data_IF_346369093492
#
_entry.id   IF_346369093492
#
_cell.length_a   1.000
_cell.length_b   1.000
_cell.length_c   1.000
_cell.angle_alpha   90.00
_cell.angle_beta   90.00
_cell.angle_gamma   90.00
#
_symmetry.space_group_name_H-M   'P 1'
#
loop_
_entity.id
_entity.type
_entity.pdbx_description
1 polymer ?
#
# COMPACT_ATOMS: atom_id res chain seq x y z
N UNK A 1 -22.37 4.51 -6.21
CA UNK A 1 -20.52 4.43 -5.82
C UNK A 1 -19.94 5.90 -5.67
N UNK A 2 -19.37 6.29 -4.88
CA UNK A 2 -18.62 7.66 -4.92
C UNK A 2 -17.50 7.12 -5.02
N UNK A 3 -16.94 7.37 -5.87
CA UNK A 3 -15.52 7.40 -6.91
C UNK A 3 -14.83 8.65 -6.15
N UNK A 4 -13.40 8.30 -5.79
CA UNK A 4 -12.82 9.75 -5.49
C UNK A 4 -11.82 9.68 -7.06
N UNK A 5 -12.11 10.22 -7.78
CA UNK A 5 -11.24 10.46 -9.10
C UNK A 5 -10.25 11.56 -8.42
N UNK A 6 -8.76 11.67 -9.03
CA UNK A 6 -7.43 13.19 -9.40
C UNK A 6 -8.47 13.79 -10.30
N UNK A 7 -8.61 15.31 -9.96
CA UNK A 7 -9.18 16.71 -10.53
C UNK A 7 -8.17 16.86 -11.13
N UNK A 8 -7.84 16.63 -12.63
CA UNK A 8 -7.18 17.12 -13.32
C UNK A 8 -5.59 15.74 -13.27
N UNK A 9 -4.31 16.58 -14.20
CA UNK A 9 -3.47 15.85 -14.27
C UNK A 9 -3.13 16.06 -12.75
N UNK A 10 -3.03 14.65 -11.92
CA UNK A 10 -2.04 14.37 -10.41
C UNK A 10 -0.73 15.11 -10.87
N UNK A 11 0.21 16.04 -10.11
CA UNK A 11 1.52 16.04 -10.41
C UNK A 11 2.28 15.44 -9.56
N UNK A 12 2.70 13.79 -9.99
CA UNK A 12 3.80 13.70 -9.54
C UNK A 12 5.59 13.96 -9.65
N UNK A 13 5.82 14.17 -8.58
CA UNK A 13 7.36 14.32 -8.83
C UNK A 13 8.12 14.15 -7.80
N UNK A 14 9.42 14.19 -7.75
CA UNK A 14 10.44 14.03 -6.55
C UNK A 14 11.00 15.00 -6.56
N UNK A 15 11.21 15.73 -5.15
CA UNK A 15 11.96 17.00 -5.08
C UNK A 15 13.77 17.07 -5.27
N UNK A 16 14.20 17.98 -5.41
CA UNK A 16 15.75 18.11 -5.83
C UNK A 16 16.46 17.94 -4.28
N UNK A 17 17.11 16.64 -4.65
CA UNK A 17 17.70 16.08 -3.04
C UNK A 17 19.38 15.99 -3.90
N UNK A 18 20.19 15.81 -2.40
CA UNK A 18 21.72 15.76 -2.74
C UNK A 18 21.63 13.75 -2.13
N UNK A 19 22.32 12.89 -2.79
CA UNK A 19 22.67 12.05 -2.53
C UNK A 19 23.53 11.45 -1.56
N UNK A 20 23.28 10.77 -0.78
CA UNK A 20 23.87 9.99 0.58
C UNK A 20 24.84 8.95 0.04
N UNK A 21 26.51 9.17 -0.92
CA UNK A 21 27.22 8.70 -1.43
C UNK A 21 27.94 7.71 -0.51
N UNK A 22 27.69 7.96 0.68
CA UNK A 22 29.12 7.19 1.35
C UNK A 22 29.24 5.80 1.67
N UNK A 23 27.88 4.75 1.03
CA UNK A 23 27.85 3.37 0.85
C UNK A 23 28.05 3.25 -0.65
N UNK A 24 28.48 3.72 -1.93
CA UNK A 24 28.59 3.62 -3.07
C UNK A 24 30.01 3.75 -3.36
N UNK A 25 30.48 2.25 -2.73
CA UNK A 25 32.00 2.29 -3.30
C UNK A 25 31.97 1.16 -4.07
N UNK A 26 32.85 1.24 -5.14
CA UNK A 26 32.88 -0.08 -6.24
C UNK A 26 34.37 -0.14 -6.53
N UNK A 27 34.63 -1.16 -6.29
CA UNK A 27 35.99 -1.52 -6.79
C UNK A 27 36.70 -0.71 -8.23
N UNK A 28 37.57 -0.55 -8.87
CA UNK A 28 38.29 -0.67 -10.38
C UNK A 28 37.54 -2.47 -11.25
N UNK A 29 36.88 -1.87 -12.22
CA UNK A 29 36.48 -3.14 -12.57
C UNK A 29 38.01 -3.43 -13.37
N UNK A 30 38.55 -4.40 -13.09
CA UNK A 30 39.79 -5.22 -14.00
C UNK A 30 39.16 -5.67 -15.48
N UNK A 31 39.85 -5.15 -16.44
CA UNK A 31 39.37 -5.59 -18.08
C UNK A 31 39.39 -7.43 -18.21
N UNK A 32 40.00 -7.91 -17.54
CA UNK A 32 40.38 -9.54 -17.44
C UNK A 32 39.93 -10.31 -15.39
N UNK A 33 38.74 -11.18 -15.57
CA UNK A 33 38.58 -12.40 -14.67
C UNK A 33 39.07 -13.56 -14.89
N UNK A 34 40.33 -13.50 -14.38
CA UNK A 34 41.15 -14.72 -13.93
C UNK A 34 40.62 -15.90 -13.43
N UNK A 35 39.67 -17.22 -14.09
CA UNK A 35 39.40 -18.32 -13.96
C UNK A 35 40.76 -19.12 -13.41
N UNK A 36 41.03 -19.68 -12.27
CA UNK A 36 41.96 -20.70 -12.17
C UNK A 36 41.21 -22.20 -11.67
N UNK A 37 41.43 -23.24 -12.45
CA UNK A 37 40.68 -23.84 -12.38
C UNK A 37 41.83 -25.25 -11.64
N UNK A 38 41.49 -24.89 -10.41
CA UNK A 38 42.30 -25.54 -9.29
C UNK A 38 42.33 -27.33 -10.03
N UNK A 39 41.75 -28.21 -10.56
CA UNK A 39 42.19 -29.58 -10.63
C UNK A 39 43.01 -29.86 -12.10
N UNK A 40 42.66 -28.87 -12.57
CA UNK A 40 43.72 -28.70 -14.08
C UNK A 40 44.97 -27.48 -14.11
N UNK A 41 44.79 -26.56 -13.07
CA UNK A 41 46.09 -25.97 -13.18
C UNK A 41 46.02 -24.47 -14.42
N UNK A 42 45.05 -25.10 -15.10
CA UNK A 42 44.87 -23.47 -16.27
C UNK A 42 44.28 -22.35 -15.89
N UNK A 43 44.84 -21.89 -16.55
CA UNK A 43 44.49 -20.16 -16.44
C UNK A 43 43.92 -19.68 -17.48
N UNK A 44 42.50 -19.57 -17.27
CA UNK A 44 41.15 -19.07 -18.21
C UNK A 44 41.09 -17.29 -18.03
N UNK A 45 41.71 -16.78 -18.81
CA UNK A 45 40.85 -14.83 -18.78
C UNK A 45 39.60 -14.34 -19.61
N UNK A 46 38.78 -14.57 -19.07
CA UNK A 46 37.69 -13.89 -19.16
C UNK A 46 37.62 -12.66 -19.61
N UNK A 47 38.15 -11.78 -20.61
CA UNK A 47 37.53 -10.80 -21.01
C UNK A 47 36.29 -10.24 -20.73
N UNK A 48 35.83 -9.13 -20.06
CA UNK A 48 34.17 -8.58 -19.74
C UNK A 48 34.21 -8.14 -21.79
N UNK A 49 33.16 -8.74 -21.73
CA UNK A 49 32.74 -8.56 -23.72
C UNK A 49 32.72 -7.27 -23.91
N UNK A 50 33.11 -6.39 -24.80
CA UNK A 50 32.92 -5.04 -25.50
C UNK A 50 31.80 -5.09 -26.10
N UNK A 51 30.17 -5.67 -24.91
CA UNK A 51 28.86 -5.69 -25.59
C UNK A 51 28.03 -4.56 -25.04
N UNK A 52 27.78 -3.53 -24.85
CA UNK A 52 27.37 -2.38 -24.58
C UNK A 52 27.09 -1.06 -25.06
N UNK A 53 26.60 -0.50 -25.39
CA UNK A 53 25.89 0.45 -25.71
C UNK A 53 26.99 1.47 -24.68
N UNK A 54 28.16 2.19 -26.09
CA UNK A 54 29.14 3.11 -25.41
C UNK A 54 28.29 4.77 -25.67
N UNK A 55 27.28 4.92 -24.39
CA UNK A 55 27.09 6.25 -24.31
C UNK A 55 27.61 7.28 -24.38
N UNK A 56 27.25 8.42 -25.30
CA UNK A 56 28.62 9.81 -25.13
C UNK A 56 28.57 10.21 -23.60
N UNK A 57 27.74 10.59 -22.95
CA UNK A 57 27.78 11.02 -21.11
C UNK A 57 28.29 10.06 -20.54
N UNK A 58 29.12 10.10 -19.24
CA UNK A 58 29.02 9.08 -18.53
C UNK A 58 27.67 9.03 -17.65
N UNK A 59 26.83 10.14 -17.59
CA UNK A 59 25.70 10.67 -16.57
C UNK A 59 24.06 9.89 -17.61
N UNK A 60 24.67 9.64 -18.75
CA UNK A 60 23.47 8.71 -19.95
C UNK A 60 23.70 7.39 -19.21
N UNK A 61 24.73 6.70 -18.49
CA UNK A 61 24.28 5.39 -18.53
C UNK A 61 23.44 5.68 -17.08
N UNK A 62 23.19 6.38 -15.70
CA UNK A 62 22.82 6.39 -14.76
C UNK A 62 21.09 6.79 -15.16
N UNK A 63 20.86 7.79 -16.22
CA UNK A 63 19.66 8.00 -16.22
C UNK A 63 19.02 6.99 -17.00
N UNK A 64 19.80 6.08 -17.98
CA UNK A 64 19.13 4.96 -18.74
C UNK A 64 18.81 3.75 -17.96
N UNK A 65 19.22 3.54 -16.84
CA UNK A 65 18.99 2.79 -15.69
C UNK A 65 17.96 3.12 -14.84
N UNK A 66 17.57 4.11 -14.59
CA UNK A 66 16.16 5.22 -13.99
C UNK A 66 15.40 5.30 -14.66
N UNK A 67 15.48 5.59 -16.00
CA UNK A 67 14.04 5.46 -17.24
C UNK A 67 13.59 4.29 -16.96
N UNK A 68 14.58 3.04 -16.67
CA UNK A 68 13.49 1.91 -16.43
C UNK A 68 13.09 1.65 -15.20
N UNK A 69 12.24 2.35 -14.67
CA UNK A 69 11.62 2.29 -13.66
C UNK A 69 10.29 2.75 -13.76
N UNK A 70 9.13 2.02 -13.88
CA UNK A 70 7.60 2.53 -14.18
C UNK A 70 7.15 3.73 -13.71
N UNK A 71 8.15 4.19 -12.23
CA UNK A 71 7.59 5.79 -11.39
C UNK A 71 8.27 6.85 -11.68
N UNK A 72 9.40 6.38 -13.01
CA UNK A 72 9.73 7.70 -13.49
C UNK A 72 9.64 8.02 -14.90
N UNK A 73 9.48 9.78 -14.53
CA UNK A 73 8.78 10.15 -16.24
C UNK A 73 10.04 11.04 -16.75
N UNK A 74 11.21 10.65 -17.71
CA UNK A 74 11.72 11.02 -18.40
C UNK A 74 11.45 12.75 -18.54
N UNK A 75 10.30 12.76 -19.02
CA UNK A 75 9.79 14.29 -19.77
C UNK A 75 9.90 15.13 -18.85
N UNK A 76 9.54 14.92 -17.51
CA UNK A 76 8.87 15.79 -16.49
C UNK A 76 10.27 15.85 -15.71
N UNK A 77 11.42 14.85 -15.47
CA UNK A 77 12.18 15.27 -14.51
C UNK A 77 13.45 15.10 -14.87
N UNK A 78 14.25 15.36 -16.04
CA UNK A 78 15.35 15.27 -17.06
C UNK A 78 16.08 16.05 -16.02
N UNK A 79 16.28 17.09 -15.60
CA UNK A 79 17.25 18.06 -14.93
C UNK A 79 17.38 17.63 -13.69
N UNK A 80 16.25 16.52 -12.40
CA UNK A 80 16.78 16.11 -11.29
C UNK A 80 17.40 14.53 -11.75
N UNK A 81 16.85 14.31 -13.00
CA UNK A 81 17.95 12.49 -12.90
C UNK A 81 19.14 13.06 -13.51
N UNK A 82 19.60 13.99 -14.08
CA UNK A 82 20.83 13.92 -14.73
C UNK A 82 21.76 15.12 -13.79
N UNK A 83 20.72 15.72 -12.83
CA UNK A 83 21.65 16.01 -11.77
C UNK A 83 22.10 15.12 -10.10
N UNK A 84 21.30 14.06 -10.10
CA UNK A 84 21.53 13.17 -9.42
C UNK A 84 22.53 11.87 -10.09
N UNK A 85 22.56 12.02 -11.62
CA UNK A 85 23.68 11.19 -12.35
C UNK A 85 25.36 12.06 -12.39
N UNK A 86 24.65 13.28 -12.47
CA UNK A 86 26.12 13.74 -11.93
C UNK A 86 26.97 13.83 -10.70
N UNK A 87 25.95 13.50 -9.67
CA UNK A 87 26.36 13.71 -8.52
C UNK A 87 27.24 12.18 -8.07
N UNK A 88 26.31 11.12 -9.00
CA UNK A 88 27.50 9.76 -8.52
C UNK A 88 28.95 9.61 -9.41
N UNK A 89 28.68 10.52 -10.95
CA UNK A 89 29.78 10.44 -11.50
C UNK A 89 30.83 11.12 -10.95
N UNK A 90 30.57 12.56 -10.33
CA UNK A 90 31.93 13.25 -9.76
C UNK A 90 32.35 12.32 -8.59
N UNK A 91 31.02 11.22 -7.89
CA UNK A 91 31.69 10.55 -6.41
C UNK A 91 32.58 9.53 -7.24
N UNK A 92 32.38 9.22 -8.19
CA UNK A 92 33.46 8.14 -8.80
C UNK A 92 34.56 8.43 -9.31
N UNK A 93 34.34 9.56 -9.91
CA UNK A 93 35.89 10.48 -10.12
C UNK A 93 36.83 11.12 -9.18
N UNK A 94 36.32 11.09 -7.90
CA UNK A 94 37.24 11.17 -6.71
C UNK A 94 38.09 10.15 -6.19
N UNK A 95 37.42 9.07 -6.73
CA UNK A 95 38.59 7.99 -6.11
C UNK A 95 38.86 6.71 -7.32
N UNK A 96 37.93 6.92 -8.93
CA UNK A 96 38.39 6.10 -9.90
C UNK A 96 38.65 7.06 -11.34
N UNK A 97 39.36 6.46 -11.79
CA UNK A 97 39.63 7.02 -13.53
C UNK A 97 38.80 7.29 -14.00
N UNK A 98 38.80 8.12 -14.91
CA UNK A 98 37.59 8.55 -16.34
C UNK A 98 37.25 7.23 -16.87
N UNK A 99 38.07 6.12 -17.39
CA UNK A 99 38.22 4.92 -18.16
C UNK A 99 37.34 3.75 -16.41
N UNK A 100 38.01 4.20 -15.70
CA UNK A 100 37.70 3.20 -14.97
C UNK A 100 35.96 3.05 -14.60
N UNK A 101 35.59 4.32 -13.91
CA UNK A 101 34.10 5.10 -13.62
C UNK A 101 33.38 4.73 -14.45
N UNK A 102 33.80 5.00 -15.67
CA UNK A 102 32.60 4.61 -17.12
C UNK A 102 32.67 2.94 -16.84
N UNK A 103 33.87 2.44 -16.91
CA UNK A 103 33.44 0.37 -17.12
C UNK A 103 32.58 0.43 -15.42
N UNK A 104 32.41 0.95 -13.94
CA UNK A 104 31.85 0.90 -13.27
C UNK A 104 30.42 0.93 -13.27
N UNK A 105 30.25 2.50 -14.43
CA UNK A 105 28.70 2.43 -14.23
C UNK A 105 28.29 1.80 -15.68
N UNK A 106 28.58 1.00 -16.16
CA UNK A 106 28.18 -0.42 -16.93
C UNK A 106 27.94 -1.06 -16.48
N UNK A 107 29.11 -2.05 -15.57
CA UNK A 107 28.98 -2.78 -15.19
C UNK A 107 27.77 -3.00 -14.04
N UNK A 108 27.90 -2.04 -13.37
CA UNK A 108 26.77 -1.82 -11.87
C UNK A 108 25.70 -0.96 -12.33
N UNK A 109 25.34 -0.93 -13.45
CA UNK A 109 23.95 0.04 -13.63
C UNK A 109 23.22 0.35 -13.21
N UNK A 110 22.57 -1.55 -12.96
CA UNK A 110 21.13 -1.72 -12.47
C UNK A 110 21.14 -1.50 -11.02
N UNK A 111 22.72 -1.65 -9.98
CA UNK A 111 23.06 -1.37 -9.08
C UNK A 111 22.79 -0.58 -8.39
N UNK A 112 23.12 0.55 -8.73
CA UNK A 112 23.29 2.05 -9.14
C UNK A 112 21.92 2.77 -9.09
N UNK A 113 21.28 2.17 -10.19
CA UNK A 113 20.15 2.65 -10.59
C UNK A 113 19.01 2.51 -9.04
N UNK A 114 18.85 1.28 -8.44
CA UNK A 114 18.21 0.60 -7.59
C UNK A 114 18.54 1.50 -6.30
N UNK A 115 20.54 1.87 -6.23
CA UNK A 115 20.61 2.72 -4.71
C UNK A 115 19.85 4.26 -5.17
N UNK A 116 19.85 4.36 -6.22
CA UNK A 116 19.90 6.37 -6.38
C UNK A 116 18.27 6.00 -6.22
N UNK A 117 17.33 4.95 -7.08
CA UNK A 117 15.63 5.36 -6.94
C UNK A 117 15.63 4.63 -5.83
N UNK A 118 15.73 4.45 -4.99
CA UNK A 118 15.72 3.72 -3.27
C UNK A 118 15.48 5.26 -2.44
N UNK A 119 16.81 5.91 -2.88
CA UNK A 119 16.37 7.60 -2.15
C UNK A 119 15.45 8.70 -2.84
N UNK A 120 15.57 8.42 -4.19
CA UNK A 120 14.30 9.26 -4.71
C UNK A 120 13.25 8.73 -4.28
N UNK A 121 12.43 7.36 -3.74
CA UNK A 121 11.51 7.14 -2.80
C UNK A 121 10.99 8.09 -1.54
N UNK A 122 12.20 8.40 -1.03
CA UNK A 122 12.27 8.90 0.01
C UNK A 122 11.43 10.60 -0.30
N UNK A 123 12.22 11.11 -1.40
CA UNK A 123 11.85 12.44 -1.56
C UNK A 123 10.97 12.52 -2.79
N UNK A 124 10.06 11.65 -3.07
CA UNK A 124 8.71 11.21 -3.89
C UNK A 124 7.76 12.33 -3.12
N UNK A 125 7.34 13.29 -4.14
CA UNK A 125 6.17 14.16 -3.43
C UNK A 125 4.60 14.28 -4.86
N UNK A 126 3.67 14.44 -4.05
CA UNK A 126 2.05 14.56 -5.12
C UNK A 126 1.66 15.61 -4.66
N UNK A 127 1.70 16.07 -5.63
CA UNK A 127 0.15 17.35 -5.50
C UNK A 127 -0.81 16.99 -6.14
N UNK A 128 -2.07 16.71 -5.40
CA UNK A 128 -2.98 16.26 -5.12
C UNK A 128 -4.47 17.33 -5.43
N UNK A 129 -4.22 17.74 -7.06
CA UNK A 129 -5.18 18.57 -7.89
C UNK A 129 -6.38 17.83 -6.95
N UNK A 130 -7.01 18.62 -5.86
CA UNK A 130 -8.28 17.76 -4.84
C UNK A 130 -9.11 16.98 -5.62
N UNK A 131 -9.38 15.67 -5.08
CA UNK A 131 -10.04 14.72 -5.64
C UNK A 131 -11.36 15.56 -6.10
N UNK A 132 -12.12 15.07 -7.74
CA UNK A 132 -13.37 15.29 -8.00
C UNK A 132 -14.47 13.59 -7.06
N UNK A 133 -15.50 14.16 -6.68
CA UNK A 133 -15.88 13.22 -5.72
C UNK A 133 -16.96 13.11 -6.99
N UNK A 134 -16.80 11.96 -8.24
CA UNK A 134 -18.01 11.17 -8.94
C UNK A 134 -19.05 9.98 -8.28
N UNK A 135 -19.91 10.61 -7.85
CA UNK A 135 -21.07 9.81 -7.29
C UNK A 135 -22.02 9.51 -8.63
N UNK A 136 -21.70 7.94 -8.69
CA UNK A 136 -22.74 7.58 -9.93
C UNK A 136 -23.53 6.52 -9.32
N UNK A 137 -24.93 6.88 -10.02
CA UNK A 137 -25.93 5.46 -9.57
C UNK A 137 -25.64 4.45 -10.39
N UNK A 138 -24.86 3.57 -9.43
CA UNK A 138 -24.76 2.67 -10.10
C UNK A 138 -25.52 1.27 -9.28
N UNK A 139 -25.97 0.51 -9.24
CA UNK A 139 -26.71 -0.65 -8.63
C UNK A 139 -25.51 -1.44 -8.33
N UNK A 140 -24.73 -1.72 -7.54
CA UNK A 140 -23.86 -3.33 -7.52
C UNK A 140 -24.43 -3.81 -6.38
N UNK A 141 -24.94 -4.94 -7.06
CA UNK A 141 -25.33 -6.09 -6.14
C UNK A 141 -24.63 -6.96 -5.30
N UNK A 142 -24.62 -7.48 -4.04
CA UNK A 142 -23.76 -7.03 -2.94
C UNK A 142 -22.98 -8.39 -3.34
N UNK A 143 -22.04 -8.69 -3.68
CA UNK A 143 -20.95 -9.83 -4.25
C UNK A 143 -21.64 -11.25 -3.41
N UNK A 144 -21.94 -11.70 -3.89
CA UNK A 144 -22.20 -13.38 -3.01
C UNK A 144 -21.00 -13.77 -2.76
N UNK A 145 -20.66 -13.90 -1.26
CA UNK A 145 -19.68 -14.43 -0.83
C UNK A 145 -19.36 -16.16 -1.42
N UNK A 146 -18.38 -15.83 -2.18
CA UNK A 146 -18.11 -17.50 -2.73
C UNK A 146 -17.21 -18.11 -1.69
N UNK A 147 -17.92 -18.72 -0.33
CA UNK A 147 -17.59 -19.36 0.78
C UNK A 147 -17.75 -20.91 -0.10
N UNK A 148 -16.84 -21.72 -0.37
CA UNK A 148 -16.65 -23.04 -1.05
C UNK A 148 -16.78 -24.05 0.41
N UNK A 149 -18.00 -23.77 0.47
CA UNK A 149 -18.92 -24.59 1.18
C UNK A 149 -18.25 -26.22 1.70
N UNK A 150 -17.32 -26.55 2.20
CA UNK A 150 -17.22 -27.76 2.41
C UNK A 150 -18.34 -28.38 3.08
N UNK A 151 -19.34 -29.20 2.59
CA UNK A 151 -20.89 -29.69 2.60
C UNK A 151 -21.16 -30.37 3.97
N UNK A 152 -20.00 -30.54 5.27
CA UNK A 152 -20.65 -31.16 5.60
C UNK A 152 -20.49 -30.31 7.52
N UNK A 153 -19.85 -29.02 7.39
CA UNK A 153 -19.58 -27.99 9.04
C UNK A 153 -20.96 -27.21 9.06
N UNK A 154 -21.85 -27.69 9.88
CA UNK A 154 -22.83 -25.76 10.54
C UNK A 154 -22.08 -24.81 10.50
N UNK A 155 -22.47 -24.05 10.21
CA UNK A 155 -21.94 -22.74 10.73
C UNK A 155 -21.96 -22.42 12.54
N UNK A 156 -21.05 -22.01 12.99
CA UNK A 156 -20.74 -21.58 14.65
C UNK A 156 -21.41 -20.96 14.75
N UNK A 157 -22.11 -20.46 15.99
CA UNK A 157 -22.98 -19.50 16.06
C UNK A 157 -21.89 -18.57 16.62
N UNK A 158 -21.85 -17.12 15.86
CA UNK A 158 -21.48 -16.22 16.22
C UNK A 158 -20.87 -15.56 17.84
N UNK A 159 -22.01 -16.14 18.89
CA UNK A 159 -21.65 -15.39 20.02
C UNK A 159 -21.09 -16.60 20.64
N UNK A 160 -20.96 -17.63 20.46
CA UNK A 160 -19.84 -18.62 21.04
C UNK A 160 -18.40 -18.53 20.47
N UNK A 161 -17.50 -18.13 21.58
CA UNK A 161 -15.96 -18.26 21.17
C UNK A 161 -15.47 -19.19 21.07
N UNK A 162 -14.72 -19.97 19.63
CA UNK A 162 -14.10 -20.65 19.47
C UNK A 162 -12.91 -21.39 20.11
N UNK A 163 -12.76 -22.55 20.58
CA UNK A 163 -12.29 -23.35 21.81
C UNK A 163 -10.72 -23.40 21.00
N UNK A 164 -10.42 -22.61 19.47
CA UNK A 164 -9.10 -22.61 19.04
C UNK A 164 -9.00 -21.17 18.42
N UNK A 165 -8.51 -20.17 18.85
CA UNK A 165 -8.15 -18.81 18.76
C UNK A 165 -7.49 -18.40 17.65
N UNK A 166 -6.35 -19.21 17.47
CA UNK A 166 -5.11 -18.84 17.02
C UNK A 166 -5.29 -19.05 15.46
N UNK A 167 -6.25 -19.59 14.83
CA UNK A 167 -7.21 -19.94 13.48
C UNK A 167 -8.54 -19.63 13.21
N UNK A 168 -8.33 -18.33 13.14
CA UNK A 168 -10.12 -17.78 13.57
C UNK A 168 -10.64 -17.73 12.04
N UNK A 169 -10.01 -17.75 11.17
CA UNK A 169 -10.54 -17.58 9.09
C UNK A 169 -10.93 -18.86 8.98
N UNK A 170 -10.77 -20.25 9.75
CA UNK A 170 -10.60 -21.64 9.00
C UNK A 170 -12.66 -21.86 9.68
N UNK A 171 -12.92 -20.90 10.92
CA UNK A 171 -14.38 -21.23 11.44
C UNK A 171 -15.53 -20.07 10.28
N UNK A 172 -16.80 -21.01 9.83
CA UNK A 172 -17.71 -20.13 9.31
C UNK A 172 -18.76 -19.84 10.25
N UNK A 173 -18.69 -18.89 10.44
CA UNK A 173 -20.05 -18.21 11.76
C UNK A 173 -21.51 -17.69 11.11
N UNK A 174 -22.29 -18.11 11.98
CA UNK A 174 -23.89 -18.04 11.10
C UNK A 174 -24.51 -17.32 12.31
N UNK A 175 -26.17 -17.54 12.00
CA UNK A 175 -27.14 -16.92 13.12
C UNK A 175 -27.69 -15.23 13.57
N UNK A 176 -26.35 -14.63 12.40
CA UNK A 176 -26.80 -13.11 12.61
C UNK A 176 -28.26 -12.79 11.91
N UNK A 177 -28.76 -11.90 12.81
CA UNK A 177 -30.49 -11.03 12.50
C UNK A 177 -30.35 -10.01 11.94
N UNK A 178 -29.24 -9.56 11.86
CA UNK A 178 -28.75 -7.72 10.90
C UNK A 178 -27.88 -7.92 10.19
N UNK A 179 -27.11 -8.81 9.70
CA UNK A 179 -26.24 -9.63 9.19
C UNK A 179 -26.80 -9.32 7.72
N UNK A 180 -26.29 -8.33 6.49
CA UNK A 180 -26.58 -8.80 5.47
C UNK A 180 -26.39 -9.97 4.44
N UNK A 181 -25.72 -10.94 4.82
CA UNK A 181 -24.79 -12.08 4.59
C UNK A 181 -25.69 -13.17 5.58
N UNK A 182 -25.81 -14.46 5.11
CA UNK A 182 -26.01 -15.39 6.30
C UNK A 182 -24.85 -16.20 7.38
N UNK A 183 -23.98 -15.65 6.60
CA UNK A 183 -22.53 -16.57 7.13
C UNK A 183 -21.66 -15.60 6.60
N UNK A 184 -20.63 -15.54 7.87
CA UNK A 184 -19.34 -14.77 7.76
C UNK A 184 -18.35 -15.18 8.71
N UNK A 185 -16.80 -14.69 7.59
CA UNK A 185 -15.65 -15.32 8.61
C UNK A 185 -14.64 -13.96 9.00
N UNK A 186 -14.47 -14.32 10.00
CA UNK A 186 -13.68 -13.38 11.12
C UNK A 186 -12.24 -13.33 10.85
N UNK A 187 -11.23 -12.90 11.15
CA UNK A 187 -9.79 -13.36 11.16
C UNK A 187 -9.26 -13.00 12.36
N UNK A 188 -10.04 -12.43 13.12
CA UNK A 188 -9.74 -12.49 14.60
C UNK A 188 -11.04 -12.81 15.64
N UNK A 189 -10.57 -12.76 16.89
CA UNK A 189 -12.20 -13.12 17.79
C UNK A 189 -12.53 -12.02 18.28
N UNK A 190 -11.37 -11.04 18.46
CA UNK A 190 -12.29 -9.22 18.46
C UNK A 190 -12.94 -8.93 17.24
N UNK A 191 -12.87 -9.32 16.03
CA UNK A 191 -13.77 -9.04 15.26
C UNK A 191 -14.87 -9.75 15.25
N UNK A 192 -15.16 -10.89 15.52
CA UNK A 192 -16.22 -12.04 15.95
C UNK A 192 -16.94 -11.37 17.45
N UNK A 193 -16.31 -10.37 18.53
CA UNK A 193 -16.84 -9.84 19.45
C UNK A 193 -17.51 -8.72 18.61
N UNK A 194 -16.48 -7.86 18.12
CA UNK A 194 -17.54 -6.60 17.62
C UNK A 194 -18.40 -7.23 16.50
N UNK A 195 -18.83 -8.16 15.82
CA UNK A 195 -19.77 -8.52 15.21
C UNK A 195 -21.38 -8.79 16.17
N UNK A 196 -20.75 -9.08 17.10
CA UNK A 196 -21.93 -9.77 18.39
C UNK A 196 -22.30 -8.05 18.49
N UNK A 197 -21.96 -7.01 19.00
CA UNK A 197 -22.15 -6.00 19.45
C UNK A 197 -23.16 -5.22 17.85
N UNK A 198 -22.04 -5.34 16.37
CA UNK A 198 -22.98 -4.59 15.55
C UNK A 198 -24.18 -5.08 15.39
N UNK A 199 -24.62 -6.70 15.29
CA UNK A 199 -25.53 -7.21 15.20
C UNK A 199 -26.75 -6.90 15.97
N UNK A 200 -26.38 -6.86 17.20
CA UNK A 200 -27.33 -6.27 18.23
C UNK A 200 -27.69 -4.54 18.48
N UNK A 201 -27.08 -4.16 17.73
CA UNK A 201 -27.03 -2.48 17.94
C UNK A 201 -27.26 -1.72 16.58
N UNK A 202 -26.69 -1.85 15.16
CA UNK A 202 -26.65 -1.95 14.05
C UNK A 202 -28.31 -2.34 13.17
N UNK A 203 -29.04 -1.33 12.05
CA UNK A 203 -29.85 -1.76 11.83
C UNK A 203 -29.87 -2.92 10.95
N UNK A 204 -28.71 -2.77 10.29
CA UNK A 204 -28.02 -3.88 9.15
C UNK A 204 -26.46 -3.66 8.83
N UNK A 205 -25.72 -5.06 8.45
CA UNK A 205 -24.38 -4.70 8.59
C UNK A 205 -23.45 -6.07 7.25
N UNK A 206 -22.65 -5.57 7.60
CA UNK A 206 -21.59 -6.07 6.32
C UNK A 206 -20.08 -6.23 6.86
N UNK A 207 -19.66 -7.57 6.24
CA UNK A 207 -18.32 -7.31 5.81
C UNK A 207 -17.85 -7.26 4.15
N UNK A 208 -17.48 -6.08 3.91
CA UNK A 208 -17.24 -5.47 2.54
C UNK A 208 -16.22 -6.56 1.66
N UNK A 209 -16.86 -6.56 0.40
CA UNK A 209 -15.95 -7.64 -0.31
C UNK A 209 -14.57 -6.17 -1.13
N UNK A 210 -13.89 -7.04 -1.57
CA UNK A 210 -12.71 -5.99 -2.29
C UNK A 210 -13.46 -5.38 -3.78
N UNK A 211 -12.93 -4.42 -3.74
CA UNK A 211 -13.52 -3.17 -4.88
C UNK A 211 -14.49 -2.73 -4.60
N UNK A 212 -15.33 -3.30 -3.01
CA UNK A 212 -16.93 -2.47 -3.04
C UNK A 212 -16.83 -1.06 -2.77
N UNK A 213 -15.83 -0.15 -2.45
CA UNK A 213 -15.37 1.01 -1.71
C UNK A 213 -14.19 2.19 -2.22
N UNK A 214 -13.72 1.11 -3.35
CA UNK A 214 -12.38 2.01 -3.82
C UNK A 214 -11.89 2.67 -3.43
N UNK A 215 -11.99 2.12 -2.35
CA UNK A 215 -10.91 3.03 -0.99
C UNK A 215 -9.12 2.76 -1.18
N UNK A 216 -8.39 3.83 -1.57
CA UNK A 216 -7.00 3.38 -2.13
C UNK A 216 -5.96 4.12 -0.98
N UNK A 217 -5.21 4.08 -0.63
CA UNK A 217 -4.38 4.67 0.51
C UNK A 217 -2.92 4.18 -0.06
N UNK A 218 -1.95 5.71 -0.09
CA UNK A 218 -0.48 5.49 -0.08
C UNK A 218 0.38 4.70 0.78
N UNK A 219 1.42 3.87 -0.05
CA UNK A 219 2.37 2.80 0.48
C UNK A 219 3.39 2.58 -0.27
N UNK A 220 4.34 4.04 -0.32
CA UNK A 220 5.19 4.86 -0.79
C UNK A 220 5.21 5.05 -2.69
N UNK A 221 5.18 4.31 -3.23
CA UNK A 221 4.81 4.80 -4.47
C UNK A 221 3.47 4.06 -5.14
N UNK A 222 3.40 3.35 -4.50
CA UNK A 222 2.23 2.38 -4.95
C UNK A 222 0.24 2.75 -3.83
N UNK A 223 -0.56 2.43 -4.80
CA UNK A 223 -1.78 2.82 -4.35
C UNK A 223 -2.78 1.29 -3.95
N UNK A 224 -1.88 0.97 -2.80
CA UNK A 224 -2.85 -0.27 -2.68
C UNK A 224 -4.72 0.12 -2.56
N UNK A 225 -5.33 -0.61 -2.91
CA UNK A 225 -7.04 -0.82 -1.94
C UNK A 225 -7.09 -1.01 -0.48
N UNK A 226 -7.90 0.02 0.12
CA UNK A 226 -8.11 -0.42 0.99
C UNK A 226 -9.56 -1.05 1.23
N UNK A 227 -9.63 -2.37 1.96
CA UNK A 227 -11.00 -2.97 2.40
C UNK A 227 -11.32 -2.46 4.11
N UNK A 228 -12.44 -2.05 4.33
CA UNK A 228 -12.68 -2.09 5.77
C UNK A 228 -12.92 -3.27 5.78
N UNK A 229 -12.97 -3.32 7.28
CA UNK A 229 -13.66 -4.96 8.38
C UNK A 229 -15.36 -4.98 8.18
N UNK A 230 -15.95 -3.56 8.37
CA UNK A 230 -17.25 -3.56 9.03
C UNK A 230 -17.77 -2.49 8.55
N UNK A 231 -18.99 -2.66 7.84
CA UNK A 231 -19.91 -1.42 7.66
C UNK A 231 -21.02 -1.49 8.21
N UNK A 232 -21.90 -1.15 9.36
CA UNK A 232 -22.92 -1.10 10.28
C UNK A 232 -23.88 0.39 10.03
N UNK A 233 -24.95 0.11 9.47
CA UNK A 233 -25.82 1.29 9.43
C UNK A 233 -26.94 0.87 10.86
N UNK A 234 -27.04 2.74 11.40
CA UNK A 234 -27.72 2.79 12.30
C UNK A 234 -28.43 3.76 12.22
N UNK A 235 -29.71 4.26 13.29
CA UNK A 235 -30.93 5.01 12.97
C UNK A 235 -29.96 6.15 12.48
N UNK A 236 -29.19 6.83 12.88
CA UNK A 236 -28.46 8.54 13.13
C UNK A 236 -27.41 7.84 11.87
N UNK A 237 -26.31 7.19 11.61
CA UNK A 237 -25.44 7.45 10.81
C UNK A 237 -24.89 5.75 10.36
N UNK A 238 -24.43 5.75 9.22
CA UNK A 238 -23.72 4.43 8.51
C UNK A 238 -21.94 4.90 9.31
N UNK A 239 -22.06 3.50 9.81
CA UNK A 239 -20.38 3.47 10.37
C UNK A 239 -19.17 2.96 9.63
N UNK A 240 -18.11 3.02 9.34
CA UNK A 240 -16.91 2.63 8.83
C UNK A 240 -16.02 1.86 9.93
N UNK A 241 -16.35 0.64 9.56
CA UNK A 241 -15.20 0.60 11.09
C UNK A 241 -13.67 -0.44 10.61
N UNK A 242 -13.13 -0.33 11.28
CA UNK A 242 -11.97 -1.00 11.45
C UNK A 242 -11.51 -1.55 12.65
N UNK A 243 -10.81 -2.63 12.43
CA UNK A 243 -10.16 -3.20 13.73
C UNK A 243 -8.64 -3.37 13.59
N UNK A 244 -7.69 -2.95 14.64
CA UNK A 244 -6.00 -2.80 14.34
C UNK A 244 -5.85 -3.21 15.89
N UNK A 245 -4.40 -3.91 15.88
CA UNK A 245 -3.75 -4.45 16.94
C UNK A 245 -3.41 -2.96 17.71
N UNK A 246 -3.17 -3.12 19.13
CA UNK A 246 -2.84 -2.33 19.86
C UNK A 246 -1.59 -1.25 19.52
N UNK A 247 -1.19 -1.96 19.40
CA UNK A 247 0.72 -1.82 18.97
C UNK A 247 0.66 -1.43 17.43
N UNK A 248 -0.07 -1.79 16.91
CA UNK A 248 0.00 -0.73 15.37
C UNK A 248 -1.18 0.25 15.34
N UNK A 249 -1.68 0.91 16.11
CA UNK A 249 -2.42 1.96 15.95
C UNK A 249 -1.85 3.54 15.51
N UNK A 250 -0.68 3.34 16.04
CA UNK A 250 0.55 4.27 15.57
C UNK A 250 1.23 3.78 14.23
N UNK A 251 1.14 3.01 13.41
CA UNK A 251 1.86 2.29 12.04
C UNK A 251 1.21 3.25 11.00
N UNK A 252 2.45 3.91 10.61
CA UNK A 252 2.10 4.60 9.24
C UNK A 252 0.77 4.13 8.15
N UNK A 253 1.58 3.05 8.36
CA UNK A 253 0.15 2.18 6.88
C UNK A 253 -0.87 2.37 7.29
N UNK A 254 -1.49 1.77 8.92
CA UNK A 254 -2.65 2.01 9.46
C UNK A 254 -3.39 3.09 9.86
N UNK A 255 -2.15 4.42 10.03
CA UNK A 255 -2.92 5.69 9.92
C UNK A 255 -3.10 6.34 8.45
N UNK A 256 -2.47 6.06 7.20
CA UNK A 256 -2.48 6.25 5.87
C UNK A 256 -3.79 5.55 5.20
N UNK A 257 -4.45 4.55 5.84
CA UNK A 257 -5.52 3.76 5.40
C UNK A 257 -6.67 4.70 6.07
N UNK A 258 -6.31 4.70 7.55
CA UNK A 258 -7.70 6.02 8.53
C UNK A 258 -7.50 7.09 7.39
N UNK A 259 -6.50 7.69 7.34
CA UNK A 259 -7.14 9.23 6.89
C UNK A 259 -7.96 8.87 5.42
N UNK A 260 -7.47 7.39 4.54
CA UNK A 260 -8.49 7.76 3.26
C UNK A 260 -9.14 7.29 3.49
N UNK A 261 -10.03 6.17 4.82
CA UNK A 261 -11.26 6.04 4.63
C UNK A 261 -12.11 7.34 5.68
N UNK A 262 -11.68 8.15 6.37
CA UNK A 262 -11.94 9.33 6.50
C UNK A 262 -12.21 10.33 5.67
N UNK A 263 -11.94 10.62 4.82
CA UNK A 263 -11.67 11.38 3.70
C UNK A 263 -12.96 10.89 3.05
N UNK A 264 -13.16 9.09 2.59
CA UNK A 264 -14.35 9.14 1.81
C UNK A 264 -15.33 9.27 3.02
N UNK A 265 -15.66 8.76 3.85
CA UNK A 265 -16.75 9.18 4.87
C UNK A 265 -16.97 10.50 4.76
N UNK A 266 -16.10 11.57 5.24
CA UNK A 266 -16.36 12.80 4.34
C UNK A 266 -17.22 13.34 3.36
N UNK A 267 -16.83 12.86 2.04
CA UNK A 267 -17.33 12.66 1.03
C UNK A 267 -18.64 12.20 0.82
N UNK A 268 -18.92 11.06 1.48
CA UNK A 268 -19.79 10.46 1.17
C UNK A 268 -21.13 10.91 2.24
N UNK A 269 -20.91 11.50 3.22
CA UNK A 269 -21.52 12.25 4.17
C UNK A 269 -21.90 14.05 3.47
N UNK A 270 -21.22 14.32 2.62
CA UNK A 270 -21.38 15.78 2.28
C UNK A 270 -22.08 15.48 1.14
N UNK A 271 -21.93 14.33 0.41
CA UNK A 271 -22.92 14.26 -0.85
C UNK A 271 -24.48 13.94 -0.19
N UNK A 272 -24.28 12.57 0.54
CA UNK A 272 -25.76 12.59 0.92
C UNK A 272 -26.71 13.56 2.05
N UNK A 273 -25.76 14.62 2.51
CA UNK A 273 -26.59 15.63 3.49
C UNK A 273 -27.53 16.12 2.08
N UNK A 274 -26.98 16.26 0.82
CA UNK A 274 -28.05 17.10 -0.04
C UNK A 274 -28.86 15.98 -0.49
N UNK A 275 -29.15 15.19 -0.20
CA UNK A 275 -30.67 13.97 -0.07
C UNK A 275 -31.06 13.47 0.83
N UNK A 276 -30.82 13.97 1.89
CA UNK A 276 -31.49 13.44 3.26
C UNK A 276 -31.48 12.43 3.72
N UNK A 277 -30.08 11.68 2.99
CA UNK A 277 -29.65 10.33 3.74
C UNK A 277 -28.17 10.88 4.99
N UNK A 278 -28.14 9.30 5.51
CA UNK A 278 -27.32 9.15 6.82
C UNK A 278 -26.31 9.91 7.00
N UNK A 279 -25.77 10.36 7.14
CA UNK A 279 -24.24 10.74 7.54
C UNK A 279 -22.96 9.19 7.83
N UNK A 280 -21.78 8.96 6.85
CA UNK A 280 -21.09 8.67 6.98
C UNK A 280 -19.86 8.82 8.66
N UNK A 281 -19.38 7.98 9.02
CA UNK A 281 -18.46 7.80 9.96
C UNK A 281 -17.21 6.83 9.82
N UNK A 282 -16.06 7.14 10.06
CA UNK A 282 -15.18 5.58 10.29
C UNK A 282 -14.64 5.82 11.58
N UNK A 283 -14.76 5.04 12.13
CA UNK A 283 -14.13 4.14 13.40
C UNK A 283 -13.05 3.07 13.70
N UNK A 284 -11.57 3.71 14.13
CA UNK A 284 -10.48 2.90 14.12
C UNK A 284 -10.20 2.43 15.50
N UNK A 285 -10.67 0.72 15.69
CA UNK A 285 -11.30 0.60 17.07
C UNK A 285 -9.86 -0.51 17.89
N UNK A 286 -8.91 -0.25 18.83
CA UNK A 286 -8.09 -0.95 18.93
C UNK A 286 -8.48 -2.07 19.60
N UNK A 287 -7.99 -3.62 19.36
CA UNK A 287 -8.84 -5.13 19.57
C UNK A 287 -9.15 -5.00 20.80
N UNK A 288 -8.22 -4.55 22.03
CA UNK A 288 -8.50 -4.63 23.59
C UNK A 288 -9.47 -4.30 24.09
N UNK A 289 -10.17 -2.91 23.37
CA UNK A 289 -10.87 -2.33 23.57
C UNK A 289 -12.29 -2.59 23.43
N UNK A 290 -12.50 -4.15 22.93
CA UNK A 290 -13.71 -4.49 22.37
C UNK A 290 -14.16 -5.27 23.70
N UNK A 291 -15.47 -4.87 23.96
CA UNK A 291 -16.29 -6.03 25.11
C UNK A 291 -17.10 -5.77 24.67
N UNK A 292 -18.01 -7.27 25.06
CA UNK A 292 -19.61 -7.25 24.53
C UNK A 292 -20.85 -6.50 25.31
N UNK A 293 -19.88 -6.04 26.22
CA UNK A 293 -21.19 -5.74 26.69
C UNK A 293 -20.93 -3.44 26.64
N UNK A 294 -19.86 -3.22 25.81
CA UNK A 294 -20.04 -2.29 25.10
C UNK A 294 -21.23 -1.73 24.47
N UNK A 295 -21.52 -0.85 23.63
CA UNK A 295 -22.28 -0.30 22.09
C UNK A 295 -21.25 0.21 21.57
N UNK A 296 -22.29 0.32 19.73
CA UNK A 296 -21.26 0.39 19.01
C UNK A 296 -21.23 2.25 19.26
N UNK A 297 -22.27 2.66 19.52
CA UNK A 297 -22.17 4.59 19.85
C UNK A 297 -20.65 4.43 20.68
N UNK A 298 -21.02 4.03 21.75
CA UNK A 298 -19.78 4.32 22.70
C UNK A 298 -18.56 3.91 22.12
N UNK A 299 -18.13 2.72 21.49
CA UNK A 299 -17.12 2.31 20.80
C UNK A 299 -17.04 3.53 19.71
N UNK A 300 -17.68 4.30 19.07
CA UNK A 300 -17.67 5.07 17.59
C UNK A 300 -17.49 6.45 18.29
N UNK A 301 -17.93 6.77 19.65
CA UNK A 301 -17.70 8.43 20.36
C UNK A 301 -16.38 8.26 21.14
N UNK A 302 -15.69 7.00 21.33
CA UNK A 302 -14.61 6.99 21.91
C UNK A 302 -12.92 6.82 20.58
N UNK A 303 -13.26 6.54 19.40
CA UNK A 303 -12.36 5.92 18.46
C UNK A 303 -12.95 6.45 17.05
N UNK A 304 -13.75 7.64 17.34
CA UNK A 304 -14.05 8.03 16.59
C UNK A 304 -12.67 8.95 15.16
N UNK A 305 -12.69 8.71 14.27
CA UNK A 305 -11.29 9.08 13.11
C UNK A 305 -11.74 9.33 12.18
N UNK A 306 -12.92 10.66 12.18
CA UNK A 306 -13.70 10.58 11.13
C UNK A 306 -13.08 12.48 10.49
#
# INVERSE_FOLDING_TARGET
RILVVPRGEAKSGFRSFTLKLGNLRYPAVADELWVRHLRTNQLEVLALGRGGIDEARPEDYVVSGLVSFDDISYDDQADLLYDLARQTVEHFRTYLSEEDARKVLRCYQRDIARFIHSQMQEHYWEDVAGYDVVVSKGYTELKPSAYTQAVREKPADYRVSPADKSNMAKYLFGGFKRCLYSVQKFDSDAERKLAVIIDRDALKWFKPAKSQFQIYYKEGADHPEYQPDFVAETAECIYMLELKAKNEMDDPIVRAKAESAANWCRNASAHVARHGGKPWRYVLIPHDAISENMTLAVLAERYDAS
#
